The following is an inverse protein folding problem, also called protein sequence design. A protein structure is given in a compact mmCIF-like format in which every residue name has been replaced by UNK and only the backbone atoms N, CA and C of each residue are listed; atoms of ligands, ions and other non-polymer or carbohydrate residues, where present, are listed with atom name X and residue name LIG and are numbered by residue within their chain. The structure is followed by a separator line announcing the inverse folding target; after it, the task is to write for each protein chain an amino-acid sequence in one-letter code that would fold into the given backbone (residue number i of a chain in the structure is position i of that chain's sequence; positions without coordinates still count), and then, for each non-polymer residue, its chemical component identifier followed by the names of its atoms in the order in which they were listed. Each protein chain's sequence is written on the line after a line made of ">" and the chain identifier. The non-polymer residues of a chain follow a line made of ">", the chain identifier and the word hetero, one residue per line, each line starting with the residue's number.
data_IF_128465395805
#
_entry.id   IF_128465395805
#
_cell.length_a   1.000
_cell.length_b   1.000
_cell.length_c   1.000
_cell.angle_alpha   90.00
_cell.angle_beta   90.00
_cell.angle_gamma   90.00
#
_symmetry.space_group_name_H-M   'P 1'
#
loop_
_entity.id
_entity.type
_entity.pdbx_description
1 polymer ?
#
# COMPACT_ATOMS: atom_id res chain seq x y z
N UNK A 1 -0.39 3.40 9.23
CA UNK A 1 0.74 4.37 9.51
C UNK A 1 2.26 4.66 8.87
N UNK A 2 3.00 3.38 9.81
CA UNK A 2 4.44 2.90 9.70
C UNK A 2 4.65 1.89 7.89
N UNK A 3 3.65 1.63 8.03
CA UNK A 3 3.49 0.72 6.50
C UNK A 3 3.59 2.35 5.15
N UNK A 4 2.49 2.46 5.75
CA UNK A 4 2.29 3.64 4.61
C UNK A 4 3.59 4.47 4.66
N UNK A 5 4.11 4.95 5.53
CA UNK A 5 5.26 5.43 5.92
C UNK A 5 6.57 5.11 4.86
N UNK A 6 6.34 4.03 5.22
CA UNK A 6 7.53 2.80 4.56
C UNK A 6 7.65 2.69 2.94
N UNK A 7 6.26 2.69 2.46
CA UNK A 7 6.03 2.83 1.32
C UNK A 7 6.54 4.28 0.57
N UNK A 8 5.53 4.79 1.39
CA UNK A 8 6.54 6.44 0.69
C UNK A 8 7.41 7.04 0.91
N UNK A 9 8.59 6.61 1.97
CA UNK A 9 9.71 6.52 1.57
C UNK A 9 10.27 5.40 0.59
N UNK A 10 10.06 4.24 0.58
CA UNK A 10 10.78 3.56 -0.58
C UNK A 10 10.36 4.17 -1.78
N UNK A 11 9.60 4.41 -2.62
CA UNK A 11 9.17 5.30 -3.70
C UNK A 11 9.89 6.41 -3.35
N UNK A 12 10.21 7.38 -2.56
CA UNK A 12 10.69 8.69 -2.93
C UNK A 12 12.23 8.01 -3.25
N UNK A 13 13.19 6.68 -2.32
CA UNK A 13 13.97 6.38 -2.53
C UNK A 13 14.63 5.50 -4.21
N UNK A 14 13.31 5.48 -4.56
CA UNK A 14 13.19 4.91 -6.39
C UNK A 14 13.12 6.04 -7.25
N UNK A 15 13.17 7.04 -6.59
CA UNK A 15 13.29 8.62 -7.34
C UNK A 15 11.98 9.38 -7.98
N UNK A 16 10.72 9.23 -7.54
CA UNK A 16 9.76 9.72 -7.31
C UNK A 16 9.97 10.97 -6.63
N UNK A 17 9.32 11.94 -6.86
CA UNK A 17 9.24 13.28 -5.80
C UNK A 17 8.59 13.18 -5.03
N UNK A 18 8.52 13.31 -3.27
CA UNK A 18 7.80 13.16 -2.16
C UNK A 18 5.93 13.30 -2.41
N UNK A 19 5.46 13.89 -3.62
CA UNK A 19 4.55 14.40 -4.05
C UNK A 19 3.59 13.57 -4.38
N UNK A 20 4.35 13.13 -5.49
CA UNK A 20 4.02 11.88 -6.25
C UNK A 20 4.47 9.74 -5.32
N UNK A 21 5.26 10.23 -4.34
CA UNK A 21 5.10 9.20 -3.78
C UNK A 21 4.40 8.74 -2.89
N UNK A 22 3.69 10.22 -1.80
CA UNK A 22 2.73 10.24 -0.92
C UNK A 22 1.44 9.49 -1.70
N UNK A 23 0.96 10.35 -2.96
CA UNK A 23 0.01 10.10 -3.96
C UNK A 23 -0.39 8.81 -4.28
N UNK A 24 0.98 7.67 -5.03
CA UNK A 24 1.22 6.31 -5.40
C UNK A 24 1.01 5.66 -4.08
N UNK A 25 2.02 5.98 -2.65
CA UNK A 25 1.74 5.50 -1.85
C UNK A 25 0.51 5.74 -1.18
N UNK A 26 -0.12 6.19 -0.37
CA UNK A 26 -1.54 6.06 -0.39
C UNK A 26 -2.99 5.41 -1.21
N UNK A 27 -2.33 5.58 -2.59
CA UNK A 27 -3.30 4.73 -3.64
C UNK A 27 -2.50 3.42 -3.55
N UNK A 28 -1.82 2.56 -3.66
CA UNK A 28 -1.62 1.62 -3.20
C UNK A 28 -1.88 0.82 -2.11
N UNK A 29 -1.45 1.75 -0.61
CA UNK A 29 -1.90 1.32 0.69
C UNK A 29 -3.64 1.08 0.50
N UNK A 30 -4.34 1.81 0.13
CA UNK A 30 -6.03 2.01 0.09
C UNK A 30 -6.06 0.85 -0.77
N UNK A 31 -5.50 0.49 -1.47
CA UNK A 31 -6.02 -0.63 -2.91
C UNK A 31 -5.89 -2.16 -2.03
N UNK A 32 -4.53 -2.02 -1.21
CA UNK A 32 -4.03 -3.12 -0.70
C UNK A 32 -4.96 -3.32 1.06
N UNK A 33 -5.47 -2.39 1.44
CA UNK A 33 -6.27 -2.74 2.37
C UNK A 33 -7.49 -3.11 1.93
N UNK A 34 -8.30 -2.80 1.07
CA UNK A 34 -9.70 -3.36 0.49
C UNK A 34 -9.37 -4.77 -0.07
N UNK A 35 -8.05 -5.24 -0.80
CA UNK A 35 -7.34 -6.48 -0.92
C UNK A 35 -7.60 -7.81 0.63
N UNK A 36 -7.30 -6.71 1.51
CA UNK A 36 -7.18 -7.54 3.05
C UNK A 36 -8.43 -7.29 3.61
N UNK A 37 -9.30 -6.23 3.42
CA UNK A 37 -10.73 -6.51 3.60
C UNK A 37 -11.57 -7.53 2.87
N UNK A 38 -11.34 -7.72 1.99
CA UNK A 38 -12.13 -8.64 0.53
C UNK A 38 -11.82 -10.15 1.38
N UNK A 39 -11.11 -10.71 1.69
CA UNK A 39 -10.56 -12.00 2.87
C UNK A 39 -10.89 -12.05 4.19
N UNK A 40 -10.52 -10.94 4.58
CA UNK A 40 -10.77 -11.22 6.26
C UNK A 40 -11.93 -10.29 6.57
N UNK A 41 -12.78 -9.52 6.06
CA UNK A 41 -13.36 -8.42 6.13
C UNK A 41 -12.84 -6.98 7.05
N UNK A 42 -13.43 -5.79 7.33
CA UNK A 42 -13.50 -4.82 7.43
C UNK A 42 -12.61 -4.69 8.89
N UNK A 43 -13.08 -5.23 9.87
CA UNK A 43 -13.06 -5.08 10.97
C UNK A 43 -11.78 -6.44 11.74
N UNK A 44 -10.73 -5.80 12.10
CA UNK A 44 -9.83 -6.62 13.05
C UNK A 44 -8.40 -6.85 12.07
N UNK A 45 -8.49 -6.22 10.39
CA UNK A 45 -7.12 -5.82 10.04
C UNK A 45 -6.20 -5.41 10.25
N UNK A 46 -4.91 -6.03 11.19
CA UNK A 46 -3.49 -5.57 11.35
C UNK A 46 -2.82 -5.08 10.15
N UNK A 47 -1.79 -4.31 10.71
CA UNK A 47 -0.70 -4.14 9.66
C UNK A 47 -0.36 -4.97 8.73
N UNK A 48 -0.25 -6.17 9.28
CA UNK A 48 0.41 -7.07 8.56
C UNK A 48 -0.28 -7.82 7.46
N UNK A 49 -1.93 -7.86 7.42
CA UNK A 49 -2.79 -8.28 6.58
C UNK A 49 -2.48 -7.63 5.05
N UNK A 50 -2.24 -5.96 5.80
CA UNK A 50 -1.94 -5.00 4.96
C UNK A 50 -1.13 -5.45 4.09
N UNK A 51 0.17 -5.21 4.63
CA UNK A 51 1.22 -5.89 4.47
C UNK A 51 1.48 -7.14 3.45
N UNK A 52 1.11 -7.96 3.56
CA UNK A 52 0.45 -9.53 2.32
C UNK A 52 0.22 -8.95 1.23
N UNK A 53 -0.89 -7.97 1.44
CA UNK A 53 -1.80 -7.42 0.35
C UNK A 53 -0.55 -6.44 -0.90
N UNK A 54 0.30 -5.75 -0.63
CA UNK A 54 0.98 -4.86 -1.26
C UNK A 54 1.29 -5.21 -2.48
N UNK A 55 2.22 -6.22 -2.72
CA UNK A 55 2.59 -7.06 -3.93
C UNK A 55 1.83 -7.09 -4.94
N UNK A 56 0.39 -7.47 -4.37
CA UNK A 56 -0.95 -7.88 -5.35
C UNK A 56 -1.64 -6.94 -5.99
N UNK A 57 -1.10 -5.43 -5.27
CA UNK A 57 -2.10 -4.10 -5.05
C UNK A 57 -1.12 -3.26 -6.16
N UNK A 58 0.30 -3.60 -5.80
CA UNK A 58 0.99 -3.04 -6.89
C UNK A 58 0.93 -4.08 -8.40
N UNK A 59 0.66 -5.13 -8.83
CA UNK A 59 0.75 -5.76 -9.76
C UNK A 59 -0.76 -5.49 -10.16
N UNK A 60 -1.86 -5.39 -9.86
CA UNK A 60 -3.06 -4.26 -10.43
C UNK A 60 -2.89 -3.30 -10.96
N UNK A 61 -1.90 -2.51 -10.60
CA UNK A 61 -2.10 -1.27 -11.57
C UNK A 61 -0.70 -0.73 -12.06
N UNK A 62 0.38 -1.85 -12.01
CA UNK A 62 1.57 -1.75 -13.43
C UNK A 62 1.61 -2.72 -14.34
N UNK A 63 0.13 -3.33 -14.23
CA UNK A 63 0.17 -4.42 -15.81
C UNK A 63 -0.67 -3.72 -16.05
#
# INVERSE_FOLDING_TARGET
>A
GDVLSGMIASLIGQGLNAFYAACCGGYIHGLADDLAASDKGEYGLIATDIIECIPYAIKSVVN
#
